data_IF_436413632662
#
_entry.id   IF_436413632662
#
_cell.length_a   1.000
_cell.length_b   1.000
_cell.length_c   1.000
_cell.angle_alpha   90.00
_cell.angle_beta   90.00
_cell.angle_gamma   90.00
#
_symmetry.space_group_name_H-M   'P 1'
#
loop_
_entity.id
_entity.type
_entity.pdbx_description
1 polymer ?
#
# COMPACT_ATOMS: atom_id res chain seq x y z
N UNK A 1 -30.71 23.85 -15.62
CA UNK A 1 -31.60 24.13 -14.40
C UNK A 1 -30.14 24.80 -13.28
N UNK A 2 -31.01 25.81 -12.55
CA UNK A 2 -30.07 26.48 -11.77
C UNK A 2 -29.41 26.07 -10.55
N UNK A 3 -28.21 25.10 -10.28
CA UNK A 3 -27.86 24.48 -9.05
C UNK A 3 -27.55 26.01 -7.69
N UNK A 4 -28.77 25.17 -6.90
CA UNK A 4 -28.89 26.05 -5.49
C UNK A 4 -27.75 25.71 -4.77
N UNK A 5 -27.24 26.79 -3.76
CA UNK A 5 -25.62 26.42 -3.18
C UNK A 5 -26.45 27.08 -1.56
N UNK A 6 -25.90 25.66 -0.81
CA UNK A 6 -25.78 26.14 1.02
C UNK A 6 -24.96 25.75 1.03
N UNK A 7 -24.56 26.91 1.78
CA UNK A 7 -23.06 26.65 2.90
C UNK A 7 -23.59 27.16 4.64
N UNK A 8 -22.47 26.47 4.98
CA UNK A 8 -23.02 25.71 6.47
C UNK A 8 -21.43 25.69 7.08
N UNK A 9 -21.33 26.66 8.40
CA UNK A 9 -20.30 26.88 8.85
C UNK A 9 -20.30 26.03 10.26
N UNK A 10 -19.58 24.92 10.15
CA UNK A 10 -19.55 24.33 11.77
C UNK A 10 -21.03 23.59 12.31
N UNK A 11 -21.08 22.75 11.11
CA UNK A 11 -22.18 22.11 11.31
C UNK A 11 -22.97 21.00 12.75
N UNK A 12 -21.82 20.71 12.86
CA UNK A 12 -21.78 19.97 14.61
C UNK A 12 -22.30 20.80 15.67
N UNK A 13 -21.84 22.26 15.31
CA UNK A 13 -22.20 22.76 16.45
C UNK A 13 -23.60 22.85 17.38
N UNK A 14 -23.26 22.82 18.74
CA UNK A 14 -24.60 22.42 19.41
C UNK A 14 -25.36 21.26 19.08
N UNK A 15 -24.88 20.40 17.90
CA UNK A 15 -25.73 19.35 17.96
C UNK A 15 -24.87 17.89 18.70
N UNK A 16 -25.71 16.64 19.22
CA UNK A 16 -25.73 15.69 19.62
C UNK A 16 -24.86 14.63 18.48
N UNK A 17 -24.05 13.77 18.21
CA UNK A 17 -23.07 12.65 17.33
C UNK A 17 -24.30 12.38 16.48
N UNK A 18 -25.32 11.75 17.03
CA UNK A 18 -26.48 11.14 16.61
C UNK A 18 -27.52 11.78 15.79
N UNK A 19 -27.24 13.17 15.73
CA UNK A 19 -28.30 14.40 15.22
C UNK A 19 -27.76 14.62 13.80
N UNK A 20 -26.54 15.01 14.01
CA UNK A 20 -25.53 15.33 12.90
C UNK A 20 -25.87 13.88 12.18
N UNK A 21 -25.31 12.73 12.20
CA UNK A 21 -25.44 11.73 11.32
C UNK A 21 -27.34 11.76 10.45
N UNK A 22 -28.23 12.07 11.25
CA UNK A 22 -29.00 12.43 10.63
C UNK A 22 -29.45 13.63 9.78
N UNK A 23 -28.75 14.78 10.22
CA UNK A 23 -29.58 15.89 9.72
C UNK A 23 -28.09 15.56 8.33
N UNK A 24 -27.21 14.87 8.49
CA UNK A 24 -26.33 14.40 7.08
C UNK A 24 -27.09 13.81 6.17
N UNK A 25 -27.81 12.29 6.52
CA UNK A 25 -28.69 11.68 5.99
C UNK A 25 -30.32 13.04 5.44
N UNK A 26 -30.30 13.75 5.72
CA UNK A 26 -31.26 14.43 5.57
C UNK A 26 -30.75 15.44 3.95
N UNK A 27 -29.96 16.01 4.51
CA UNK A 27 -29.30 16.75 3.57
C UNK A 27 -29.12 16.45 2.57
N UNK A 28 -28.65 14.73 2.09
CA UNK A 28 -28.18 14.19 1.26
C UNK A 28 -29.33 14.06 0.09
N UNK A 29 -30.51 13.54 1.10
CA UNK A 29 -31.94 13.15 0.60
C UNK A 29 -32.37 14.85 -0.60
N UNK A 30 -32.20 15.87 0.17
CA UNK A 30 -32.57 17.33 -0.14
C UNK A 30 -31.89 17.66 -1.31
N UNK A 31 -30.37 17.54 -1.73
CA UNK A 31 -29.20 17.18 -2.26
C UNK A 31 -29.85 16.85 -3.45
N UNK A 32 -30.32 15.43 -3.34
CA UNK A 32 -30.49 14.96 -4.93
C UNK A 32 -32.07 15.64 -5.19
N UNK A 33 -32.70 15.63 -4.49
CA UNK A 33 -34.40 15.97 -4.56
C UNK A 33 -34.63 16.81 -5.40
N UNK A 34 -33.90 18.32 -4.30
CA UNK A 34 -34.05 19.80 -4.95
C UNK A 34 -32.78 20.17 -6.15
N UNK A 35 -31.79 19.36 -6.72
CA UNK A 35 -30.52 19.38 -7.54
C UNK A 35 -29.68 20.75 -6.63
N UNK A 36 -29.68 20.07 -5.37
CA UNK A 36 -28.27 21.11 -4.29
C UNK A 36 -27.33 21.31 -4.32
N UNK A 37 -26.01 22.13 -3.83
CA UNK A 37 -25.21 22.03 -3.62
C UNK A 37 -24.80 22.42 -2.64
N UNK A 38 -24.27 21.25 -1.43
CA UNK A 38 -24.30 21.60 -0.01
C UNK A 38 -22.99 21.24 0.32
N UNK A 39 -22.27 22.65 0.93
CA UNK A 39 -20.95 22.68 1.44
C UNK A 39 -20.85 22.62 3.21
N UNK A 40 -20.08 22.25 3.55
CA UNK A 40 -19.99 22.83 5.15
C UNK A 40 -18.95 22.58 5.71
N UNK A 41 -18.09 23.24 6.80
CA UNK A 41 -17.20 22.77 7.82
C UNK A 41 -17.88 21.96 8.38
N UNK A 42 -16.58 21.35 9.41
CA UNK A 42 -16.74 19.92 10.70
C UNK A 42 -15.43 19.58 10.84
N UNK A 43 -15.21 19.69 12.47
CA UNK A 43 -13.94 18.86 12.96
C UNK A 43 -14.95 17.46 13.35
N UNK A 44 -16.10 17.14 13.56
CA UNK A 44 -16.73 15.54 13.64
C UNK A 44 -15.79 14.75 13.30
N UNK A 45 -15.13 13.58 14.02
CA UNK A 45 -14.54 12.71 12.96
C UNK A 45 -15.47 11.79 12.86
N UNK A 46 -16.63 11.40 13.69
CA UNK A 46 -17.58 10.45 12.76
C UNK A 46 -18.52 11.04 11.37
N UNK A 47 -18.66 12.47 11.09
CA UNK A 47 -19.12 12.83 10.15
C UNK A 47 -18.29 12.87 9.23
N UNK A 48 -16.88 12.58 9.36
CA UNK A 48 -15.74 12.78 8.33
C UNK A 48 -15.58 11.20 7.96
N UNK A 49 -15.92 10.37 8.48
CA UNK A 49 -16.28 9.03 8.19
C UNK A 49 -17.35 8.51 7.84
N UNK A 50 -18.42 8.86 7.56
CA UNK A 50 -19.29 8.78 6.89
C UNK A 50 -19.56 9.40 5.51
N UNK A 51 -18.63 10.69 5.11
CA UNK A 51 -18.46 11.36 4.20
C UNK A 51 -17.92 10.71 3.19
N UNK A 52 -17.89 10.18 1.97
CA UNK A 52 -16.81 10.21 0.91
C UNK A 52 -15.59 10.91 0.88
N UNK A 53 -14.67 10.05 0.80
CA UNK A 53 -13.11 10.81 0.21
C UNK A 53 -12.88 12.08 -0.53
N UNK A 54 -13.21 11.01 -2.00
CA UNK A 54 -13.87 12.24 -2.62
C UNK A 54 -15.21 13.70 -2.28
N UNK A 55 -15.33 13.64 -1.79
CA UNK A 55 -16.18 15.21 -0.78
C UNK A 55 -15.98 15.47 0.26
N UNK A 56 -14.40 15.27 0.74
CA UNK A 56 -13.73 15.97 2.07
C UNK A 56 -12.59 16.95 0.87
N UNK A 57 -12.69 17.87 1.54
CA UNK A 57 -11.62 18.86 1.60
C UNK A 57 -11.55 19.50 2.81
N UNK A 58 -9.72 18.79 2.75
CA UNK A 58 -9.26 18.93 3.89
C UNK A 58 -8.20 20.49 3.74
N UNK A 59 -8.18 21.30 4.43
CA UNK A 59 -7.82 22.65 4.51
C UNK A 59 -6.70 22.55 4.99
N UNK A 60 -5.27 22.45 4.86
CA UNK A 60 -3.55 22.31 5.52
C UNK A 60 -3.00 23.99 5.09
N UNK A 61 -2.53 24.06 6.49
CA UNK A 61 -1.44 24.52 6.17
C UNK A 61 -0.44 24.33 6.00
N UNK A 62 0.03 25.19 4.67
CA UNK A 62 1.78 24.87 4.13
C UNK A 62 1.93 26.26 4.64
N UNK A 63 3.41 26.36 5.68
CA UNK A 63 3.95 27.66 5.78
C UNK A 63 2.87 29.12 5.58
N UNK A 64 2.92 29.65 4.64
CA UNK A 64 2.11 30.96 4.75
C UNK A 64 0.89 30.86 3.70
N UNK A 65 0.69 29.66 3.08
CA UNK A 65 -0.36 29.36 2.09
C UNK A 65 -1.11 27.89 2.77
N UNK A 66 -2.53 28.27 2.35
CA UNK A 66 -3.48 26.84 2.46
C UNK A 66 -3.67 26.16 1.01
N UNK A 67 -3.12 24.71 1.44
CA UNK A 67 -2.98 23.59 0.28
C UNK A 67 -4.64 23.19 1.01
N UNK A 68 -5.26 23.00 -0.43
CA UNK A 68 -6.55 21.84 -0.40
C UNK A 68 -6.50 20.37 -0.67
N UNK A 69 -6.73 19.45 -0.20
CA UNK A 69 -6.41 18.00 0.26
C UNK A 69 -7.72 17.40 0.05
N UNK A 70 -7.50 16.98 -1.64
CA UNK A 70 -9.04 16.06 -1.96
C UNK A 70 -8.83 15.14 -3.56
N UNK A 71 -8.91 14.06 -3.39
CA UNK A 71 -9.66 13.43 -1.84
C UNK A 71 -9.08 13.07 -0.65
N UNK A 72 -9.94 13.51 0.44
CA UNK A 72 -9.43 13.40 2.07
C UNK A 72 -9.80 12.22 2.30
N UNK A 73 -8.83 11.46 3.28
CA UNK A 73 -9.43 10.36 3.84
C UNK A 73 -9.64 10.48 5.30
N UNK A 74 -10.39 10.14 6.37
CA UNK A 74 -10.72 10.70 7.73
C UNK A 74 -9.60 10.51 8.98
N UNK A 75 -8.65 9.06 8.65
CA UNK A 75 -7.23 9.52 9.50
C UNK A 75 -6.88 10.66 9.23
N UNK A 76 -6.04 10.50 8.04
CA UNK A 76 -5.44 11.84 6.88
C UNK A 76 -5.72 13.13 7.74
N UNK A 77 -7.08 13.49 7.25
CA UNK A 77 -7.83 14.66 8.11
C UNK A 77 -7.74 15.19 9.63
N UNK A 78 -7.76 14.07 10.51
CA UNK A 78 -7.94 13.98 11.81
C UNK A 78 -6.50 13.56 12.27
N UNK A 79 -5.58 13.35 11.47
CA UNK A 79 -4.16 13.16 12.02
C UNK A 79 -3.68 14.58 13.08
N UNK A 80 -3.97 15.73 12.33
CA UNK A 80 -2.82 16.90 12.71
C UNK A 80 -3.97 17.65 14.01
N UNK A 81 -5.36 17.01 14.15
CA UNK A 81 -6.65 17.71 15.09
C UNK A 81 -6.39 16.94 16.19
N UNK A 82 -6.07 15.58 16.08
CA UNK A 82 -6.49 14.80 17.25
C UNK A 82 -5.10 13.85 17.86
N UNK A 83 -4.33 13.85 16.64
CA UNK A 83 -2.94 13.38 17.04
C UNK A 83 -3.34 12.08 16.67
N UNK A 84 -4.08 11.71 16.25
CA UNK A 84 -4.73 10.08 15.80
C UNK A 84 -3.48 9.00 15.04
N UNK A 85 -3.22 7.91 14.96
CA UNK A 85 -2.13 6.98 14.67
C UNK A 85 -3.15 6.03 13.95
N UNK A 86 -4.13 6.32 13.49
CA UNK A 86 -5.19 5.82 12.98
C UNK A 86 -4.47 5.70 11.16
N UNK A 87 -4.43 4.41 10.77
CA UNK A 87 -4.39 3.82 8.91
C UNK A 87 -5.80 4.05 8.17
N UNK A 88 -5.62 4.23 7.27
CA UNK A 88 -6.93 4.67 6.34
C UNK A 88 -6.69 2.85 5.75
N UNK A 89 -5.54 2.71 5.26
CA UNK A 89 -4.95 1.10 4.97
C UNK A 89 -3.89 0.35 5.77
N UNK A 90 -4.20 -0.48 6.05
CA UNK A 90 -3.03 -1.86 6.62
C UNK A 90 -3.12 -2.67 5.78
N UNK A 91 -1.84 -2.96 4.95
CA UNK A 91 -1.51 -3.73 4.21
C UNK A 91 -0.62 -5.00 4.51
N UNK A 92 -0.81 -5.99 5.08
CA UNK A 92 -0.07 -6.67 5.49
C UNK A 92 0.78 -7.85 4.26
N UNK A 93 2.36 -8.17 4.13
CA UNK A 93 3.01 -8.85 3.38
C UNK A 93 3.84 -9.82 3.68
N UNK A 94 4.35 -10.33 3.00
CA UNK A 94 5.51 -12.09 3.88
C UNK A 94 6.96 -11.31 4.43
N UNK A 95 7.19 -10.31 4.03
CA UNK A 95 8.70 -10.11 4.77
C UNK A 95 8.91 -8.33 4.02
N UNK A 96 10.22 -8.26 4.59
CA UNK A 96 10.47 -6.89 4.35
C UNK A 96 10.74 -6.61 3.16
N UNK A 97 11.63 -7.45 2.08
CA UNK A 97 11.57 -7.25 0.94
C UNK A 97 10.43 -7.05 -0.25
N UNK A 98 9.33 -8.17 -0.01
CA UNK A 98 8.23 -7.74 0.12
C UNK A 98 7.52 -6.04 0.18
N UNK A 99 7.56 -6.12 1.14
CA UNK A 99 7.32 -3.98 1.57
C UNK A 99 8.19 -3.21 0.95
N UNK A 100 9.13 -3.89 0.48
CA UNK A 100 10.29 -2.68 -0.15
C UNK A 100 9.58 -2.62 -1.64
N UNK A 101 9.16 -3.51 -1.85
CA UNK A 101 8.43 -3.74 -3.48
C UNK A 101 7.66 -2.82 -4.17
N UNK A 102 6.39 -3.36 -2.77
CA UNK A 102 4.98 -2.72 -2.92
C UNK A 102 5.34 -1.07 -2.18
N UNK A 103 6.10 -1.05 -1.48
CA UNK A 103 6.41 0.68 -1.12
C UNK A 103 7.12 1.78 -2.41
N UNK A 104 8.03 1.08 -3.24
CA UNK A 104 8.66 1.55 -4.77
C UNK A 104 6.88 1.59 -5.46
N UNK A 105 6.24 0.62 -5.63
CA UNK A 105 5.12 0.70 -6.42
C UNK A 105 4.29 1.75 -5.99
N UNK A 106 3.57 1.92 -4.91
CA UNK A 106 3.10 3.04 -4.76
C UNK A 106 3.82 4.00 -4.38
N UNK A 107 4.92 4.84 -4.57
CA UNK A 107 5.15 5.79 -4.32
C UNK A 107 5.63 5.88 -5.92
N UNK A 108 6.66 5.60 -6.87
CA UNK A 108 6.27 5.62 -8.42
C UNK A 108 4.52 6.03 -8.72
N UNK A 109 3.46 5.57 -8.69
CA UNK A 109 2.72 6.10 -8.67
C UNK A 109 1.40 7.19 -7.83
N UNK A 110 2.67 7.14 -7.02
CA UNK A 110 1.85 8.48 -6.15
C UNK A 110 0.63 8.28 -5.06
N UNK A 111 0.61 6.69 -5.20
CA UNK A 111 -0.79 6.44 -4.50
C UNK A 111 -0.89 6.54 -2.86
N UNK A 112 0.01 7.05 -1.89
CA UNK A 112 0.01 7.79 -0.79
C UNK A 112 -0.98 8.94 -0.66
N UNK A 113 -0.87 9.38 -2.03
CA UNK A 113 -1.80 10.82 -1.46
C UNK A 113 -2.81 11.23 -1.13
N UNK A 114 -2.86 12.04 0.53
CA UNK A 114 -3.52 11.77 1.01
C UNK A 114 -4.39 10.55 2.02
N UNK A 115 -3.82 9.63 1.68
CA UNK A 115 -3.64 8.80 2.41
C UNK A 115 -2.49 8.13 3.71
N UNK A 116 -3.21 7.33 4.91
CA UNK A 116 -2.54 6.97 5.46
C UNK A 116 -2.38 5.54 5.48
N UNK A 117 -1.13 5.27 5.00
CA UNK A 117 -1.13 3.43 4.27
C UNK A 117 0.30 2.97 5.56
N UNK A 118 -0.31 2.17 5.91
CA UNK A 118 0.84 1.12 6.71
C UNK A 118 1.16 -0.15 6.20
N UNK A 119 2.41 -0.83 5.94
CA UNK A 119 2.57 -2.08 5.20
C UNK A 119 3.61 -2.83 6.24
N UNK A 120 2.65 -4.03 6.76
CA UNK A 120 3.51 -4.62 7.84
C UNK A 120 3.70 -5.96 6.90
N UNK A 121 5.35 -6.28 7.54
CA UNK A 121 5.42 -7.37 7.03
C UNK A 121 4.92 -8.57 8.32
N UNK A 122 4.61 -9.70 8.04
CA UNK A 122 3.59 -10.31 8.92
C UNK A 122 4.41 -11.76 8.92
N UNK A 123 5.31 -12.75 8.13
CA UNK A 123 5.85 -13.82 8.37
C UNK A 123 5.15 -14.52 6.70
N UNK A 124 5.63 -15.44 6.35
CA UNK A 124 4.86 -16.69 5.60
C UNK A 124 3.29 -16.31 4.95
N UNK A 125 3.29 -16.72 3.72
CA UNK A 125 2.06 -16.22 3.19
C UNK A 125 0.72 -16.54 4.36
N UNK A 126 0.61 -18.08 4.76
CA UNK A 126 -0.21 -18.33 5.80
C UNK A 126 -0.51 -17.70 6.83
N UNK A 127 0.83 -17.32 7.50
CA UNK A 127 0.77 -16.38 9.06
C UNK A 127 -0.29 -14.92 8.49
N UNK A 128 0.38 -14.21 7.31
CA UNK A 128 -0.18 -13.30 6.55
C UNK A 128 -2.09 -13.07 6.75
N UNK A 129 -2.74 -14.22 6.10
CA UNK A 129 -3.70 -14.58 5.57
C UNK A 129 -4.73 -14.44 7.23
N UNK A 130 -4.13 -15.71 7.94
CA UNK A 130 -4.28 -15.69 8.94
C UNK A 130 -4.57 -14.43 10.21
N UNK A 131 -3.16 -13.36 9.98
CA UNK A 131 -2.99 -12.31 10.97
C UNK A 131 -4.44 -11.48 9.70
N UNK A 132 -4.41 -11.62 9.11
CA UNK A 132 -6.01 -10.37 8.11
C UNK A 132 -7.57 -10.48 8.88
N UNK A 133 -7.02 -12.50 9.18
CA UNK A 133 -8.44 -12.86 9.06
C UNK A 133 -8.66 -12.24 10.87
N UNK A 134 -8.21 -12.52 11.97
CA UNK A 134 -7.81 -12.11 12.90
C UNK A 134 -7.78 -10.60 13.28
N UNK A 135 -7.79 -9.72 12.33
CA UNK A 135 -7.62 -8.35 12.90
C UNK A 135 -8.92 -7.82 12.22
N UNK A 136 -9.28 -8.63 11.16
CA UNK A 136 -11.05 -7.96 10.30
C UNK A 136 -11.84 -8.80 11.64
N UNK A 137 -12.04 -9.51 11.79
CA UNK A 137 -12.59 -10.09 12.86
C UNK A 137 -12.62 -9.69 14.03
N UNK A 138 -11.61 -8.94 15.01
CA UNK A 138 -11.44 -8.30 16.23
C UNK A 138 -11.79 -6.86 16.13
N UNK A 139 -11.81 -6.57 14.72
CA UNK A 139 -11.43 -4.97 14.43
C UNK A 139 -10.01 -4.23 15.24
N UNK A 140 -9.11 -5.26 15.26
CA UNK A 140 -7.96 -4.68 15.95
C UNK A 140 -7.11 -3.20 15.23
N UNK A 141 -7.34 -3.05 14.12
CA UNK A 141 -7.01 -1.83 13.16
C UNK A 141 -7.74 -0.72 13.47
N UNK A 142 -8.83 -0.61 14.17
CA UNK A 142 -10.06 -0.03 14.37
C UNK A 142 -11.07 0.45 13.02
N UNK A 143 -11.82 1.01 13.38
CA UNK A 143 -13.26 1.11 12.53
C UNK A 143 -12.58 2.47 11.35
N UNK A 144 -12.85 1.96 9.94
CA UNK A 144 -12.56 2.68 9.37
C UNK A 144 -11.39 2.28 8.66
N UNK A 145 -10.15 1.48 9.04
CA UNK A 145 -9.06 1.14 8.20
C UNK A 145 -9.57 0.01 7.29
N UNK A 146 -9.31 -0.20 6.17
CA UNK A 146 -8.91 -1.45 4.93
C UNK A 146 -7.90 -2.15 5.63
N UNK A 147 -8.15 -3.20 5.78
CA UNK A 147 -7.12 -4.47 5.81
C UNK A 147 -6.96 -5.17 4.59
N UNK A 148 -5.58 -5.61 4.22
CA UNK A 148 -5.55 -5.98 2.67
C UNK A 148 -3.95 -6.87 2.60
N UNK A 149 -4.18 -8.22 2.29
CA UNK A 149 -2.73 -8.31 1.74
C UNK A 149 -2.39 -8.54 0.58
N UNK A 150 -1.21 -8.19 0.19
CA UNK A 150 -0.40 -9.13 -0.88
C UNK A 150 0.85 -9.61 -0.57
N UNK A 151 0.93 -11.08 -1.10
CA UNK A 151 1.21 -12.14 -1.40
C UNK A 151 2.33 -12.42 -2.28
N UNK A 152 3.40 -13.19 -2.38
CA UNK A 152 4.33 -13.05 -3.28
C UNK A 152 3.42 -14.00 -4.10
N UNK A 153 4.26 -13.77 -5.18
CA UNK A 153 3.63 -14.20 -6.79
C UNK A 153 3.51 -15.97 -6.67
N UNK A 154 4.65 -16.17 -6.28
CA UNK A 154 4.95 -18.14 -6.49
C UNK A 154 3.85 -18.84 -5.66
N UNK A 155 3.53 -17.98 -4.42
CA UNK A 155 2.38 -18.69 -3.77
C UNK A 155 0.75 -18.76 -4.43
N UNK A 156 0.75 -18.18 -5.50
CA UNK A 156 -0.70 -18.28 -5.86
C UNK A 156 -1.65 -19.27 -6.24
N UNK A 157 -0.41 -20.48 -7.02
CA UNK A 157 -0.82 -21.87 -7.60
C UNK A 157 -1.43 -22.49 -5.79
N UNK A 158 -1.39 -22.45 -4.60
CA UNK A 158 -0.73 -23.01 -3.79
C UNK A 158 -2.15 -22.15 -2.54
N UNK A 159 -2.09 -21.29 -2.64
CA UNK A 159 -3.46 -19.94 -2.11
C UNK A 159 -4.58 -20.61 -3.16
N UNK A 160 -4.49 -20.85 -4.49
CA UNK A 160 -5.94 -20.86 -4.73
C UNK A 160 -5.85 -22.75 -4.77
N UNK A 161 -5.20 -23.79 -4.48
CA UNK A 161 -5.82 -24.83 -4.14
C UNK A 161 -6.68 -24.85 -2.98
N UNK A 162 -5.63 -24.43 -1.76
CA UNK A 162 -6.42 -24.13 -0.53
C UNK A 162 -7.45 -23.46 -0.31
N UNK A 163 -7.95 -22.61 -1.24
CA UNK A 163 -8.85 -21.73 -1.30
C UNK A 163 -10.15 -22.26 -1.40
N UNK A 164 -9.88 -23.37 -2.82
CA UNK A 164 -10.99 -24.20 -3.70
C UNK A 164 -11.17 -25.19 -2.42
N UNK A 165 -10.35 -25.82 -1.88
CA UNK A 165 -10.65 -27.15 -1.12
C UNK A 165 -11.74 -26.63 0.50
N UNK A 166 -10.70 -25.78 0.75
CA UNK A 166 -11.49 -25.54 2.31
C UNK A 166 -12.24 -24.11 2.63
N UNK A 167 -12.46 -23.23 1.48
CA UNK A 167 -13.56 -22.32 1.43
C UNK A 167 -13.15 -21.43 2.59
N UNK A 168 -11.82 -21.35 2.78
CA UNK A 168 -11.28 -20.39 3.30
C UNK A 168 -11.02 -18.84 2.57
N UNK A 169 -10.78 -17.75 4.12
CA UNK A 169 -10.21 -16.48 3.58
C UNK A 169 -11.26 -15.92 2.37
N UNK A 170 -12.38 -16.09 2.14
CA UNK A 170 -13.84 -15.73 1.46
C UNK A 170 -13.75 -14.88 1.34
N UNK A 171 -13.33 -13.39 2.50
CA UNK A 171 -14.15 -12.45 2.90
C UNK A 171 -12.86 -11.64 2.78
N UNK A 172 -11.43 -12.10 2.35
CA UNK A 172 -10.42 -11.37 2.78
C UNK A 172 -10.15 -10.58 1.56
N UNK A 173 -9.46 -9.63 1.55
CA UNK A 173 -9.01 -8.75 0.50
C UNK A 173 -7.73 -9.28 0.12
N UNK A 174 -6.94 -9.97 -0.58
CA UNK A 174 -6.16 -10.27 -1.27
C UNK A 174 -5.61 -9.97 -2.53
N UNK A 175 -4.50 -10.00 -3.06
CA UNK A 175 -3.83 -9.18 -4.29
C UNK A 175 -2.12 -10.67 -4.04
N UNK A 176 -1.35 -10.73 -5.19
CA UNK A 176 -0.52 -10.96 -5.30
C UNK A 176 0.79 -9.82 -6.08
N UNK A 177 2.04 -10.38 -5.60
CA UNK A 177 2.71 -9.50 -6.35
C UNK A 177 3.01 -10.38 -7.83
N UNK A 178 3.46 -9.61 -8.93
CA UNK A 178 4.01 -9.87 -10.48
C UNK A 178 4.87 -10.78 -9.91
N UNK A 179 5.72 -10.60 -9.31
CA UNK A 179 7.07 -11.59 -9.56
C UNK A 179 7.09 -12.54 -8.08
N UNK A 180 7.88 -13.27 -8.03
CA UNK A 180 8.45 -14.52 -6.54
C UNK A 180 8.68 -13.42 -5.63
N UNK A 181 9.38 -13.93 -5.09
CA UNK A 181 9.89 -13.39 -3.82
C UNK A 181 11.29 -12.39 -3.97
N UNK A 182 11.74 -12.00 -4.00
CA UNK A 182 12.78 -10.83 -4.50
C UNK A 182 14.30 -11.53 -4.65
N UNK A 183 14.55 -12.69 -3.20
CA UNK A 183 15.08 -13.63 -3.86
C UNK A 183 15.27 -14.08 -4.93
N UNK A 184 13.85 -15.26 -5.20
CA UNK A 184 14.15 -15.87 -6.33
C UNK A 184 13.79 -14.82 -7.63
N UNK A 185 13.40 -14.14 -7.13
CA UNK A 185 13.46 -12.80 -8.90
C UNK A 185 14.68 -13.05 -9.12
N UNK A 186 16.04 -12.34 -8.19
CA UNK A 186 17.30 -12.21 -8.66
C UNK A 186 18.18 -13.14 -8.88
N UNK A 187 17.57 -14.45 -8.06
CA UNK A 187 18.38 -15.94 -8.54
C UNK A 187 17.81 -15.98 -10.20
N UNK A 188 16.62 -16.22 -10.24
CA UNK A 188 15.89 -16.61 -11.73
C UNK A 188 16.61 -15.58 -12.98
N UNK A 189 17.04 -14.12 -12.40
CA UNK A 189 17.26 -13.51 -13.71
C UNK A 189 19.04 -13.47 -13.62
N UNK A 190 19.79 -13.71 -12.48
CA UNK A 190 21.12 -13.42 -12.61
C UNK A 190 21.63 -14.89 -12.69
N UNK A 191 20.86 -16.09 -12.15
CA UNK A 191 21.58 -17.58 -12.08
C UNK A 191 21.35 -18.35 -13.60
N UNK A 192 19.74 -18.53 -13.16
CA UNK A 192 19.04 -19.15 -14.28
C UNK A 192 19.11 -19.05 -15.86
N UNK A 193 18.57 -17.60 -15.60
CA UNK A 193 18.08 -17.11 -17.01
C UNK A 193 19.04 -16.12 -17.40
N UNK A 194 20.01 -15.73 -16.83
CA UNK A 194 20.93 -15.01 -17.47
C UNK A 194 20.97 -14.06 -17.97
N UNK A 195 20.31 -13.28 -17.51
CA UNK A 195 19.74 -12.15 -18.25
C UNK A 195 21.00 -10.89 -18.38
N UNK A 196 21.08 -10.72 -19.24
CA UNK A 196 22.93 -9.74 -19.86
C UNK A 196 22.60 -8.61 -19.65
N UNK A 197 21.02 -8.08 -19.66
CA UNK A 197 20.89 -6.40 -19.49
C UNK A 197 20.77 -6.33 -17.97
N UNK A 198 19.59 -7.16 -17.24
CA UNK A 198 19.76 -7.20 -15.82
C UNK A 198 21.09 -7.15 -14.78
N UNK A 199 21.81 -8.39 -15.91
CA UNK A 199 23.57 -8.60 -14.94
C UNK A 199 24.14 -7.80 -15.08
N UNK A 200 24.31 -7.14 -16.47
CA UNK A 200 24.91 -5.57 -16.85
C UNK A 200 24.70 -4.41 -15.67
N UNK A 201 23.31 -4.06 -15.94
CA UNK A 201 22.96 -2.95 -14.91
C UNK A 201 23.09 -2.88 -13.35
N UNK A 202 22.94 -4.50 -12.86
CA UNK A 202 23.18 -4.63 -11.47
C UNK A 202 24.69 -4.71 -11.34
N UNK A 203 25.73 -5.39 -12.06
CA UNK A 203 26.81 -5.42 -12.70
C UNK A 203 27.67 -3.83 -12.27
N UNK A 204 27.54 -2.62 -13.74
CA UNK A 204 27.80 -1.77 -13.68
C UNK A 204 27.36 -0.56 -12.36
N UNK A 205 26.39 -0.77 -11.69
CA UNK A 205 25.67 -0.27 -10.51
C UNK A 205 26.27 -0.29 -9.48
N UNK A 206 26.09 -1.30 -8.74
CA UNK A 206 26.73 -1.77 -7.40
C UNK A 206 28.29 -2.75 -7.56
N UNK A 207 28.40 -3.29 -8.59
CA UNK A 207 29.90 -4.03 -8.14
C UNK A 207 30.78 -3.84 -8.91
N UNK A 208 31.64 -2.64 -8.29
CA UNK A 208 32.90 -1.62 -9.02
C UNK A 208 34.20 -2.32 -8.20
N UNK A 209 34.33 -2.83 -7.40
CA UNK A 209 35.39 -3.15 -6.53
C UNK A 209 35.73 -4.68 -6.86
N UNK A 210 34.57 -5.64 -7.23
CA UNK A 210 34.43 -6.78 -7.07
C UNK A 210 33.44 -6.86 -7.82
N UNK A 211 34.08 -7.68 -8.99
CA UNK A 211 32.66 -7.65 -10.33
C UNK A 211 31.79 -9.24 -9.89
N UNK A 212 30.57 -8.74 -10.41
CA UNK A 212 29.03 -9.24 -10.35
C UNK A 212 29.51 -10.98 -10.29
N UNK A 213 30.46 -10.99 -11.75
CA UNK A 213 30.55 -12.36 -12.08
C UNK A 213 31.66 -13.12 -11.51
N UNK A 214 32.35 -12.51 -11.00
CA UNK A 214 33.11 -13.01 -9.80
C UNK A 214 32.66 -13.53 -8.45
N UNK A 215 31.88 -12.43 -8.03
CA UNK A 215 30.97 -12.98 -7.04
C UNK A 215 30.03 -14.44 -7.21
N UNK A 216 29.29 -14.15 -8.41
CA UNK A 216 28.60 -15.20 -8.85
C UNK A 216 29.52 -16.59 -9.21
N UNK A 217 31.03 -16.53 -9.76
CA UNK A 217 31.49 -18.02 -10.04
C UNK A 217 32.32 -18.06 -9.04
N UNK A 218 32.24 -17.31 -7.76
CA UNK A 218 32.98 -17.97 -6.30
C UNK A 218 31.40 -18.78 -5.83
N UNK A 219 30.41 -18.77 -6.17
CA UNK A 219 29.23 -19.38 -5.33
C UNK A 219 29.08 -20.76 -5.56
N UNK A 220 29.28 -21.28 -4.17
CA UNK A 220 29.25 -22.76 -3.84
C UNK A 220 28.03 -23.32 -4.21
N UNK A 221 26.70 -22.58 -3.65
CA UNK A 221 25.17 -23.40 -3.61
C UNK A 221 24.43 -22.36 -4.49
N UNK A 222 24.69 -22.54 -6.00
CA UNK A 222 24.01 -22.10 -7.13
C UNK A 222 22.93 -22.24 -6.93
N UNK A 223 22.14 -23.05 -6.82
CA UNK A 223 20.77 -23.67 -7.06
C UNK A 223 19.70 -23.36 -5.48
N UNK A 224 20.39 -22.39 -4.31
CA UNK A 224 19.87 -22.08 -3.81
C UNK A 224 19.68 -20.34 -3.52
N UNK A 225 18.68 -20.04 -3.61
CA UNK A 225 17.67 -18.43 -4.11
C UNK A 225 18.06 -17.95 -2.68
N UNK A 226 17.77 -18.58 -1.72
CA UNK A 226 18.13 -17.81 -0.32
C UNK A 226 20.08 -17.45 0.03
N UNK A 227 20.36 -18.64 -0.32
CA UNK A 227 21.59 -18.60 -0.20
C UNK A 227 22.74 -17.72 -0.61
N UNK A 228 22.14 -17.86 -1.78
CA UNK A 228 22.66 -16.81 -3.07
C UNK A 228 22.55 -15.53 -3.16
N UNK A 229 21.45 -14.81 -2.31
CA UNK A 229 20.89 -13.80 -1.55
C UNK A 229 21.83 -13.31 -0.93
N UNK A 230 22.07 -14.20 0.03
CA UNK A 230 22.74 -13.59 1.44
C UNK A 230 23.90 -13.44 1.10
N UNK A 231 24.67 -14.28 0.10
CA UNK A 231 26.08 -14.00 -0.70
C UNK A 231 26.05 -12.69 -1.18
N UNK A 232 25.31 -12.36 -2.45
CA UNK A 232 25.16 -11.38 -2.63
C UNK A 232 25.18 -10.08 -1.98
N UNK A 233 24.16 -10.13 -0.98
CA UNK A 233 24.08 -8.91 0.15
C UNK A 233 25.85 -8.50 0.76
N UNK A 234 25.96 -10.33 1.61
CA UNK A 234 27.21 -9.92 2.04
C UNK A 234 28.58 -9.27 0.83
N UNK A 235 28.65 -9.32 0.01
CA UNK A 235 29.91 -9.02 -0.72
C UNK A 235 29.50 -7.02 -1.24
N UNK A 236 28.29 -7.11 -1.65
CA UNK A 236 27.96 -5.64 -1.23
C UNK A 236 27.72 -4.87 0.20
N UNK A 237 27.85 -5.51 0.87
CA UNK A 237 28.18 -4.81 2.07
C UNK A 237 29.99 -4.71 2.67
N UNK A 238 31.05 -5.48 2.08
CA UNK A 238 32.22 -5.30 2.01
C UNK A 238 32.85 -4.66 0.93
N UNK A 239 31.57 -3.99 -0.17
CA UNK A 239 32.00 -3.53 -1.26
C UNK A 239 31.62 -1.49 -0.14
N UNK A 240 30.74 -1.63 1.07
CA UNK A 240 30.52 -0.62 1.44
C UNK A 240 28.79 -0.29 1.00
N UNK A 241 28.25 -0.96 0.28
CA UNK A 241 26.76 -0.59 -0.16
C UNK A 241 25.83 -1.60 0.58
N UNK A 242 24.89 -0.63 1.67
CA UNK A 242 23.87 -1.42 2.68
C UNK A 242 23.02 -1.65 1.85
N UNK A 243 22.21 -3.02 2.33
CA UNK A 243 21.27 -3.63 1.78
C UNK A 243 19.69 -3.06 1.04
N UNK A 244 19.15 -1.92 1.78
CA UNK A 244 18.33 -1.29 1.73
C UNK A 244 18.23 -0.44 0.49
N UNK A 245 19.44 0.41 0.02
CA UNK A 245 20.04 1.20 -0.92
C UNK A 245 20.36 -0.13 -2.34
N UNK A 246 20.83 -1.15 -2.03
CA UNK A 246 20.60 -2.36 -2.80
C UNK A 246 19.65 -2.82 -3.38
N UNK A 247 18.18 -3.33 -2.56
CA UNK A 247 16.84 -3.60 -2.58
C UNK A 247 16.01 -2.43 -3.52
N UNK A 248 16.27 -1.13 -2.78
CA UNK A 248 15.19 0.04 -3.21
C UNK A 248 15.98 0.12 -5.28
N UNK A 249 16.95 -0.16 -5.21
CA UNK A 249 17.60 0.39 -6.97
C UNK A 249 16.91 -1.19 -7.43
N UNK A 250 16.70 -2.35 -7.03
CA UNK A 250 16.41 -3.37 -7.37
C UNK A 250 14.64 -2.81 -7.80
N UNK A 251 14.34 -2.57 -7.19
CA UNK A 251 13.13 -2.79 -7.19
C UNK A 251 12.24 -1.43 -7.65
N UNK A 252 12.91 -0.53 -7.69
CA UNK A 252 13.08 0.17 -9.32
C UNK A 252 12.92 -0.48 -10.46
N UNK A 253 14.04 -0.85 -10.65
CA UNK A 253 14.27 -2.10 -11.91
C UNK A 253 13.45 -3.08 -12.09
N UNK A 254 12.96 -3.65 -11.15
CA UNK A 254 11.52 -4.73 -11.12
C UNK A 254 10.51 -3.62 -11.46
N UNK A 255 10.05 -2.68 -10.64
CA UNK A 255 8.89 -1.76 -11.91
C UNK A 255 9.09 -1.13 -13.24
N UNK A 256 10.16 -1.30 -14.42
CA UNK A 256 10.17 -1.02 -15.14
C UNK A 256 10.13 -1.92 -16.23
N UNK A 257 10.75 -2.93 -15.67
CA UNK A 257 10.86 -4.47 -16.77
C UNK A 257 9.39 -5.42 -16.30
N UNK A 258 8.57 -5.37 -15.17
CA UNK A 258 7.41 -6.62 -14.92
C UNK A 258 6.33 -5.69 -15.48
N UNK A 259 4.91 -6.63 -15.76
CA UNK A 259 3.92 -5.98 -16.04
C UNK A 259 3.23 -5.70 -14.17
N UNK A 260 3.17 -4.37 -13.86
CA UNK A 260 2.70 -4.30 -12.70
C UNK A 260 1.25 -3.48 -12.81
N UNK A 261 0.36 -3.89 -13.92
CA UNK A 261 -0.64 -3.16 -14.14
C UNK A 261 -2.20 -3.75 -13.30
N UNK A 262 -2.26 -5.01 -12.99
CA UNK A 262 -3.15 -6.01 -12.28
C UNK A 262 -2.81 -5.76 -11.05
N UNK A 263 -1.91 -5.43 -10.33
CA UNK A 263 -1.81 -5.21 -8.92
C UNK A 263 -2.05 -3.41 -9.09
N UNK A 264 -1.66 -2.69 -9.80
CA UNK A 264 -1.84 -1.19 -9.75
C UNK A 264 -3.91 -0.74 -9.98
N UNK A 265 -3.97 -1.63 -10.87
CA UNK A 265 -5.66 -1.48 -11.21
C UNK A 265 -6.17 -2.18 -9.27
N UNK A 266 -5.39 -3.33 -8.99
CA UNK A 266 -6.40 -3.90 -7.79
C UNK A 266 -5.88 -2.89 -7.01
N UNK A 267 -4.46 -1.88 -6.30
CA UNK A 267 -4.48 -0.98 -5.57
C UNK A 267 -5.60 0.44 -5.75
N UNK A 268 -5.39 0.77 -6.87
CA UNK A 268 -6.00 2.22 -7.21
C UNK A 268 -7.39 1.92 -6.73
N UNK A 269 -8.19 0.78 -7.18
CA UNK A 269 -9.68 0.52 -7.20
C UNK A 269 -9.92 0.27 -5.31
N UNK A 270 -9.35 -0.71 -4.71
CA UNK A 270 -9.11 -0.53 -3.34
C UNK A 270 -9.00 0.69 -2.57
N UNK A 271 -8.47 1.65 -2.83
CA UNK A 271 -7.84 2.89 -2.51
C UNK A 271 -8.92 4.06 -3.02
N UNK A 272 -9.80 3.95 -3.67
CA UNK A 272 -10.72 4.93 -4.29
C UNK A 272 -11.85 4.46 -3.79
N UNK A 273 -12.46 3.19 -3.06
CA UNK A 273 -13.83 2.85 -2.29
C UNK A 273 -13.54 3.30 -0.58
#
# INVERSE_FOLDING_TARGET
EDVRLILIDEIELALHPSAIMRLVDFLQKLATEYNLAIYFSSHSIELLRKIKPSNIFHLQKELDNIAIVNPCYPSYATRDIYQHSGYDFLILVEDVLAKYILENIIDENALYKSKLINILPSGGWENVLKMQDDICKSNLAGVGTKVLSVLDGDVKPDFEQLYKQKGLYTNLTINFLPIHSLEKYLHEKIIVNKDADFFKEIGDRFFKVKSLKEVVDSLIKKNDDKAFYNYLIKNLKEQGIEENVFVQKVCEMIYRKEDMSKLLTFLQKTFQN
#
